data_IF_391904974382
#
_entry.id   IF_391904974382
#
_cell.length_a   1.000
_cell.length_b   1.000
_cell.length_c   1.000
_cell.angle_alpha   90.00
_cell.angle_beta   90.00
_cell.angle_gamma   90.00
#
_symmetry.space_group_name_H-M   'P 1'
#
loop_
_entity.id
_entity.type
_entity.pdbx_description
1 polymer ?
#
# COMPACT_ATOMS: atom_id res chain seq x y z
N UNK A 1 -1.78 -7.57 2.78
CA UNK A 1 -0.99 -6.52 3.13
C UNK A 1 -2.23 -5.47 4.21
N UNK A 2 -2.34 -5.10 5.78
CA UNK A 2 -3.22 -4.41 6.63
C UNK A 2 -2.86 -3.36 6.26
N UNK A 3 -1.68 -2.76 6.06
CA UNK A 3 -1.79 -1.41 6.00
C UNK A 3 -0.40 -0.88 5.42
N UNK A 4 -0.02 0.39 4.81
CA UNK A 4 1.50 0.97 4.35
C UNK A 4 1.58 2.19 5.35
N UNK A 5 2.45 2.22 6.37
CA UNK A 5 2.99 3.32 7.13
C UNK A 5 4.30 4.06 7.05
N UNK A 6 4.71 5.18 6.77
CA UNK A 6 6.30 5.21 6.86
C UNK A 6 6.84 5.22 7.55
N UNK A 7 8.17 5.44 7.88
CA UNK A 7 9.36 4.90 8.72
C UNK A 7 8.98 5.92 9.83
N UNK A 8 9.54 5.88 11.01
CA UNK A 8 9.49 6.96 11.56
C UNK A 8 10.45 7.93 11.36
N UNK A 9 12.14 7.89 11.00
CA UNK A 9 13.14 8.23 10.61
C UNK A 9 12.89 9.02 9.08
N UNK A 10 12.05 8.62 8.58
CA UNK A 10 11.43 9.00 7.24
C UNK A 10 10.75 10.87 7.38
N UNK A 11 9.45 10.35 8.05
CA UNK A 11 8.71 11.21 8.80
C UNK A 11 9.51 12.62 9.39
N UNK A 12 10.72 11.92 10.49
CA UNK A 12 11.63 13.24 11.13
C UNK A 12 12.18 13.54 10.68
N UNK A 13 12.43 13.27 9.40
CA UNK A 13 13.96 13.96 7.98
C UNK A 13 12.85 15.09 7.22
N UNK A 14 11.42 14.71 7.09
CA UNK A 14 10.65 15.40 6.31
C UNK A 14 10.09 16.94 7.26
N UNK A 15 9.87 16.63 8.39
CA UNK A 15 9.86 17.61 9.67
C UNK A 15 10.79 18.89 9.04
N UNK A 16 10.66 19.80 9.20
CA UNK A 16 11.44 20.92 9.25
C UNK A 16 11.02 22.22 10.21
N UNK A 17 12.19 22.79 10.88
CA UNK A 17 12.01 24.04 11.49
C UNK A 17 11.08 25.18 10.72
N UNK A 18 10.15 25.51 11.70
CA UNK A 18 9.68 26.87 10.95
C UNK A 18 8.63 26.68 9.27
N UNK A 19 8.43 25.59 8.93
CA UNK A 19 7.40 24.96 8.13
C UNK A 19 6.47 24.49 8.59
N UNK A 20 5.16 24.54 8.42
CA UNK A 20 3.92 24.37 8.46
C UNK A 20 3.81 22.64 8.26
N UNK A 21 3.34 22.11 9.15
CA UNK A 21 2.82 20.98 8.79
C UNK A 21 1.30 20.33 9.15
N UNK A 22 0.71 20.48 7.97
CA UNK A 22 -0.91 20.33 7.40
C UNK A 22 -1.64 18.64 7.69
N UNK A 23 -1.43 18.28 8.57
CA UNK A 23 -2.82 16.33 8.34
C UNK A 23 -3.88 16.87 7.47
N UNK A 24 -4.20 15.93 6.60
CA UNK A 24 -5.67 15.63 6.25
C UNK A 24 -5.54 14.01 5.85
N UNK A 25 -7.02 14.11 6.74
CA UNK A 25 -7.40 12.56 6.56
C UNK A 25 -8.26 12.68 5.53
N UNK A 26 -8.60 11.56 4.80
CA UNK A 26 -9.54 11.02 3.73
C UNK A 26 -9.94 9.42 3.64
N UNK A 27 -11.65 9.43 4.05
CA UNK A 27 -11.55 8.15 3.90
C UNK A 27 -12.19 7.95 2.58
N UNK A 28 -12.26 6.95 2.04
CA UNK A 28 -12.25 6.88 0.90
C UNK A 28 -12.87 5.11 0.59
N UNK A 29 -13.71 4.77 -0.01
CA UNK A 29 -14.51 3.57 -0.68
C UNK A 29 -13.72 3.56 -1.59
N UNK A 30 -12.95 1.68 -1.83
CA UNK A 30 -12.82 1.55 -3.19
C UNK A 30 -13.62 0.63 -3.40
N UNK A 31 -13.56 -0.22 -4.87
CA UNK A 31 -14.29 -0.99 -6.05
C UNK A 31 -14.85 -2.32 -5.05
N UNK A 32 -13.88 -3.06 -4.13
CA UNK A 32 -13.56 -4.05 -3.71
C UNK A 32 -14.50 -3.96 -2.36
N UNK A 33 -15.11 -2.77 -1.80
CA UNK A 33 -16.01 -2.42 -0.86
C UNK A 33 -15.70 -2.60 0.28
N UNK A 34 -13.96 -2.30 0.39
CA UNK A 34 -12.93 -1.77 1.19
C UNK A 34 -13.04 -0.25 1.56
N UNK A 35 -12.90 -0.13 3.01
CA UNK A 35 -12.96 1.13 3.07
C UNK A 35 -11.28 1.42 4.04
N UNK A 36 -11.05 2.21 3.31
CA UNK A 36 -9.52 3.07 3.78
C UNK A 36 -9.69 4.61 4.28
N UNK A 37 -8.37 4.76 5.20
CA UNK A 37 -8.56 5.51 6.02
C UNK A 37 -6.78 6.10 5.15
N UNK A 38 -6.77 7.53 4.22
CA UNK A 38 -5.42 7.68 3.87
C UNK A 38 -5.08 8.80 4.31
N UNK A 39 -3.52 9.18 5.05
CA UNK A 39 -3.68 10.32 5.77
C UNK A 39 -2.33 10.75 4.61
N UNK A 40 -2.59 12.16 4.28
CA UNK A 40 -1.46 12.98 3.56
C UNK A 40 -1.14 13.96 4.67
N UNK A 41 0.41 14.06 4.30
CA UNK A 41 0.90 15.22 4.66
C UNK A 41 1.21 16.39 3.40
N UNK A 42 -0.24 17.51 4.02
CA UNK A 42 0.44 18.79 3.58
C UNK A 42 -0.54 19.96 3.58
N UNK A 43 -0.59 21.32 2.99
CA UNK A 43 -1.02 22.37 3.44
C UNK A 43 -2.67 22.06 2.57
N UNK A 44 -3.35 21.64 3.21
CA UNK A 44 -5.03 21.46 2.92
C UNK A 44 -5.61 22.89 2.37
N UNK A 45 -5.75 22.74 0.58
CA UNK A 45 -6.57 22.96 -0.44
C UNK A 45 -7.50 21.97 -0.46
N UNK A 46 -9.13 22.42 -0.56
CA UNK A 46 -9.97 21.48 -1.25
C UNK A 46 -9.73 20.87 -2.29
N UNK A 47 -8.87 21.33 -2.90
CA UNK A 47 -8.75 20.38 -4.67
C UNK A 47 -7.89 19.18 -4.31
N UNK A 48 -7.42 19.65 -3.79
CA UNK A 48 -6.36 18.62 -3.52
C UNK A 48 -7.26 17.02 -2.31
N UNK A 49 -7.75 17.39 -1.78
CA UNK A 49 -8.67 16.32 -1.19
C UNK A 49 -9.91 15.54 -2.40
N UNK A 50 -10.23 16.27 -3.50
CA UNK A 50 -10.95 16.04 -4.28
C UNK A 50 -10.26 14.54 -5.80
N UNK A 51 -8.78 14.62 -6.10
CA UNK A 51 -8.00 14.36 -6.45
C UNK A 51 -7.69 13.07 -5.67
N UNK A 52 -7.40 13.00 -4.35
CA UNK A 52 -7.02 11.75 -3.46
C UNK A 52 -8.61 10.92 -3.58
N UNK A 53 -9.44 11.36 -3.78
CA UNK A 53 -10.83 10.65 -3.88
C UNK A 53 -11.24 9.76 -4.90
N UNK A 54 -10.63 10.60 -6.22
CA UNK A 54 -11.40 10.59 -7.49
C UNK A 54 -10.02 9.19 -7.72
N UNK A 55 -8.81 9.56 -7.41
CA UNK A 55 -8.05 7.97 -7.87
C UNK A 55 -8.25 6.93 -7.05
N UNK A 56 -8.64 6.96 -5.75
CA UNK A 56 -8.68 6.06 -4.76
C UNK A 56 -10.44 4.89 -5.43
N UNK A 57 -11.26 5.96 -5.69
CA UNK A 57 -12.34 5.43 -6.48
C UNK A 57 -12.32 4.64 -7.03
N UNK A 58 -11.10 4.93 -8.20
CA UNK A 58 -11.53 4.04 -9.98
C UNK A 58 -10.02 2.69 -9.59
N UNK A 59 -9.36 2.77 -8.57
CA UNK A 59 -8.82 1.19 -8.45
C UNK A 59 -8.86 0.12 -7.63
N UNK A 60 -8.41 -1.25 -7.72
CA UNK A 60 -8.50 -1.87 -6.56
C UNK A 60 -7.45 -1.82 -5.68
N UNK A 61 -7.94 -2.85 -4.76
CA UNK A 61 -6.34 -2.52 -3.93
C UNK A 61 -5.27 -3.27 -4.05
N UNK A 62 -5.37 -4.04 -4.88
CA UNK A 62 -3.91 -4.61 -5.64
C UNK A 62 -3.23 -3.50 -6.41
N UNK A 63 -4.17 -2.59 -7.82
CA UNK A 63 -3.17 -1.81 -8.50
C UNK A 63 -3.48 -0.57 -7.82
N UNK A 64 -4.13 0.07 -6.02
CA UNK A 64 -3.60 0.71 -5.86
C UNK A 64 -2.34 0.75 -4.86
N UNK A 65 -2.12 -0.40 -4.91
CA UNK A 65 -0.63 -0.53 -3.33
C UNK A 65 0.64 -0.83 -4.53
N UNK A 66 0.59 -1.14 -6.07
CA UNK A 66 1.50 -0.59 -6.94
C UNK A 66 1.81 1.26 -7.51
N UNK A 67 0.41 1.28 -7.63
CA UNK A 67 0.94 3.06 -7.24
C UNK A 67 1.14 3.65 -6.20
N UNK A 68 1.22 3.08 -5.25
CA UNK A 68 1.78 4.06 -3.86
C UNK A 68 2.83 3.67 -3.98
N UNK A 69 4.31 2.87 -4.73
CA UNK A 69 5.32 2.82 -4.36
C UNK A 69 6.14 3.62 -5.32
N UNK A 70 5.66 3.72 -6.83
CA UNK A 70 6.09 4.95 -7.16
C UNK A 70 5.55 6.65 -7.00
N UNK A 71 4.48 6.60 -6.22
CA UNK A 71 4.05 7.65 -5.30
C UNK A 71 3.30 8.40 -6.28
N UNK A 72 2.79 7.69 -7.69
CA UNK A 72 2.23 8.04 -8.63
C UNK A 72 1.21 9.65 -8.35
N UNK A 73 0.36 9.05 -7.53
CA UNK A 73 -0.68 9.68 -6.69
C UNK A 73 0.05 11.34 -6.22
N UNK A 74 1.13 11.24 -5.50
CA UNK A 74 1.81 12.64 -5.01
C UNK A 74 2.56 13.52 -6.42
N UNK A 75 3.25 13.08 -7.40
CA UNK A 75 3.54 13.53 -8.56
C UNK A 75 1.85 14.14 -9.49
N UNK A 76 0.66 13.26 -9.23
CA UNK A 76 -0.29 14.31 -10.05
C UNK A 76 -0.79 15.28 -8.95
N UNK A 77 -1.01 15.32 -7.46
CA UNK A 77 -1.11 16.25 -6.74
C UNK A 77 -0.17 17.69 -6.81
N UNK A 78 1.47 17.44 -7.20
CA UNK A 78 2.13 18.50 -7.32
C UNK A 78 2.11 19.19 -8.41
N UNK A 79 1.73 18.44 -9.53
CA UNK A 79 1.23 19.18 -10.80
C UNK A 79 0.62 19.91 -10.47
N UNK A 80 -0.78 19.60 -9.96
CA UNK A 80 -2.34 20.19 -10.03
C UNK A 80 -2.07 21.52 -9.28
N UNK A 81 -1.40 21.78 -8.38
CA UNK A 81 -0.97 22.46 -7.11
C UNK A 81 0.26 23.65 -7.67
N UNK A 82 1.13 23.06 -8.24
CA UNK A 82 2.09 23.87 -8.96
C UNK A 82 1.72 25.44 -9.44
N UNK A 83 0.32 25.61 -9.58
CA UNK A 83 -0.10 26.89 -9.93
C UNK A 83 -0.27 27.92 -8.66
N UNK A 84 -0.52 27.46 -7.48
CA UNK A 84 -0.57 28.39 -6.31
C UNK A 84 1.04 28.68 -5.64
N UNK A 85 1.35 27.54 -5.67
CA UNK A 85 2.78 27.49 -5.05
C UNK A 85 3.32 26.31 -5.31
N UNK A 86 4.94 26.43 -5.81
CA UNK A 86 5.60 24.95 -5.89
C UNK A 86 5.70 24.27 -4.45
N UNK A 87 4.93 23.22 -4.94
CA UNK A 87 4.99 22.16 -3.23
C UNK A 87 6.70 20.92 -4.01
N UNK A 88 6.74 20.92 -2.92
CA UNK A 88 8.24 19.65 -2.49
C UNK A 88 7.67 18.39 -2.04
N UNK A 89 8.06 17.21 -1.96
CA UNK A 89 7.96 15.98 -1.10
C UNK A 89 6.27 15.96 -0.46
N UNK A 90 5.30 15.87 -1.38
CA UNK A 90 4.20 15.52 -1.26
C UNK A 90 3.76 13.61 -1.09
N UNK A 91 3.86 13.31 0.16
CA UNK A 91 3.80 12.06 0.28
C UNK A 91 2.39 11.24 0.97
N UNK A 92 2.16 10.08 0.89
CA UNK A 92 0.78 9.52 1.81
C UNK A 92 1.38 9.15 2.80
N UNK A 93 1.66 9.26 4.01
CA UNK A 93 1.74 8.82 5.50
C UNK A 93 1.63 7.42 5.61
N UNK A 94 0.42 7.45 5.76
CA UNK A 94 -0.35 6.41 6.20
C UNK A 94 -1.20 5.91 5.16
N UNK A 95 -1.27 4.60 5.00
CA UNK A 95 -3.07 4.23 4.98
C UNK A 95 -3.41 3.02 5.79
N UNK A 96 -4.46 2.87 6.12
CA UNK A 96 -5.52 2.06 7.13
C UNK A 96 -6.77 1.59 6.53
N UNK A 97 -6.60 0.77 6.48
CA UNK A 97 -8.07 -0.42 6.35
C UNK A 97 -9.13 -0.23 7.39
N UNK A 98 -9.89 0.36 7.26
CA UNK A 98 -10.94 1.26 8.53
C UNK A 98 -11.91 -0.15 8.65
N UNK A 99 -12.76 -0.75 7.25
CA UNK A 99 -13.54 -1.72 7.19
C UNK A 99 -13.32 -2.94 6.23
N UNK A 100 -12.87 -3.96 6.65
CA UNK A 100 -12.75 -5.13 5.65
C UNK A 100 -14.09 -5.67 5.12
N UNK A 101 -14.22 -5.99 3.59
CA UNK A 101 -15.20 -6.62 3.04
C UNK A 101 -15.46 -8.32 3.94
N UNK A 102 -17.09 -8.40 4.14
CA UNK A 102 -17.17 -9.96 4.50
C UNK A 102 -16.04 -10.86 3.77
N UNK A 103 -15.30 -11.83 4.09
CA UNK A 103 -14.71 -12.82 3.69
C UNK A 103 -15.84 -13.89 2.80
N UNK A 104 -15.82 -13.63 1.53
CA UNK A 104 -16.34 -14.53 1.24
C UNK A 104 -15.61 -15.75 0.25
N UNK A 105 -15.78 -17.37 0.60
CA UNK A 105 -14.49 -18.54 0.33
C UNK A 105 -14.59 -18.51 -0.77
N UNK A 106 -15.65 -18.11 -2.22
CA UNK A 106 -15.66 -18.12 -3.10
C UNK A 106 -14.64 -17.46 -3.93
N UNK A 107 -14.29 -15.91 -3.43
CA UNK A 107 -13.16 -14.87 -4.23
C UNK A 107 -11.92 -15.48 -3.39
N UNK A 108 -11.60 -15.77 -2.56
CA UNK A 108 -10.46 -16.23 -2.33
C UNK A 108 -9.86 -18.06 -2.69
N UNK A 109 -10.43 -18.22 -3.28
CA UNK A 109 -10.38 -19.69 -4.43
C UNK A 109 -9.65 -19.21 -5.90
N UNK A 110 -10.15 -17.39 -5.89
CA UNK A 110 -9.96 -17.26 -7.33
C UNK A 110 -8.98 -16.85 -6.85
N UNK A 111 -8.50 -15.97 -6.23
CA UNK A 111 -6.99 -15.85 -5.70
C UNK A 111 -5.71 -16.57 -5.75
N UNK A 112 -6.01 -17.56 -5.29
CA UNK A 112 -5.60 -18.69 -5.19
C UNK A 112 -4.69 -19.08 -6.69
N UNK A 113 -6.22 -19.28 -7.78
CA UNK A 113 -5.73 -19.68 -8.80
C UNK A 113 -4.37 -18.75 -9.77
N UNK A 114 -4.62 -17.50 -9.28
CA UNK A 114 -3.94 -16.64 -10.13
C UNK A 114 -2.21 -16.48 -9.42
N UNK A 115 -1.78 -17.29 -8.20
CA UNK A 115 -0.75 -17.30 -7.60
C UNK A 115 0.43 -18.28 -8.61
N UNK A 116 -0.45 -19.60 -9.74
CA UNK A 116 0.20 -20.61 -9.97
C UNK A 116 1.09 -20.19 -11.24
N UNK A 117 0.79 -18.83 -11.43
CA UNK A 117 1.29 -19.05 -13.21
C UNK A 117 3.50 -18.05 -12.94
N UNK A 118 3.12 -17.04 -12.01
CA UNK A 118 4.49 -16.30 -11.47
C UNK A 118 5.49 -17.56 -10.70
N UNK A 119 5.07 -18.43 -9.99
CA UNK A 119 5.90 -19.32 -9.12
C UNK A 119 7.24 -20.08 -9.82
N UNK A 120 6.50 -20.46 -11.54
CA UNK A 120 6.84 -21.66 -12.20
C UNK A 120 8.21 -21.24 -13.07
N UNK A 121 8.39 -19.81 -12.50
CA UNK A 121 10.43 -19.58 -13.21
C UNK A 121 11.28 -19.23 -11.94
N UNK A 122 10.65 -19.61 -10.59
CA UNK A 122 11.78 -19.42 -9.34
C UNK A 122 12.42 -21.17 -9.14
N UNK A 123 13.64 -21.78 -9.64
CA UNK A 123 13.60 -22.78 -9.70
C UNK A 123 14.41 -22.59 -8.01
N UNK A 124 13.87 -23.91 -7.36
CA UNK A 124 13.18 -24.23 -6.04
C UNK A 124 15.09 -25.31 -6.23
N UNK A 125 16.23 -24.31 -5.61
CA UNK A 125 17.49 -25.02 -5.46
C UNK A 125 17.02 -26.22 -4.23
N UNK A 126 16.75 -26.96 -4.06
CA UNK A 126 16.66 -28.04 -3.76
C UNK A 126 17.87 -28.52 -2.38
N UNK A 127 17.65 -28.17 -1.51
CA UNK A 127 18.72 -28.81 -0.33
C UNK A 127 18.37 -29.83 -0.29
N UNK A 128 19.67 -30.48 0.12
CA UNK A 128 19.93 -32.52 0.00
C UNK A 128 18.73 -32.84 1.58
N UNK A 129 18.30 -34.40 1.30
CA UNK A 129 17.54 -34.67 2.49
C UNK A 129 18.89 -34.80 3.30
N UNK A 130 18.49 -34.99 4.60
CA UNK A 130 19.00 -35.23 5.77
C UNK A 130 18.39 -36.98 6.11
N UNK A 131 19.92 -38.13 5.58
CA UNK A 131 19.27 -39.67 5.94
C UNK A 131 19.12 -39.54 7.33
N UNK A 132 17.81 -40.43 7.80
CA UNK A 132 17.41 -40.74 8.74
C UNK A 132 18.06 -42.29 9.23
N UNK A 133 18.89 -42.03 9.86
CA UNK A 133 20.02 -43.08 10.63
C UNK A 133 18.91 -43.90 11.81
N UNK A 134 18.02 -44.36 11.12
CA UNK A 134 17.47 -46.02 12.56
C UNK A 134 18.21 -47.09 12.02
N UNK A 135 19.27 -46.94 13.81
CA UNK A 135 19.78 -48.27 13.91
C UNK A 135 19.04 -48.86 15.58
N UNK A 136 18.56 -49.68 15.64
CA UNK A 136 18.42 -50.03 17.03
C UNK A 136 17.90 -51.45 16.37
N UNK A 137 18.63 -52.91 16.42
CA UNK A 137 19.05 -53.87 17.07
C UNK A 137 17.86 -54.97 17.29
N UNK A 138 17.63 -56.12 16.87
CA UNK A 138 17.48 -57.25 17.74
C UNK A 138 16.25 -58.36 17.19
N UNK A 139 16.37 -59.35 16.81
CA UNK A 139 15.48 -60.59 17.48
C UNK A 139 15.91 -61.70 15.95
#
# INVERSE_FOLDING_TARGET
>A
MMGMDFTTDKLRSLVRKWQSLIEAHVNVKTTNSYTLRMLCIWFINKRIRGIMITQAQFYNLKELVLKFIPESIGNEIEKATSSIYPLQNVFIRRVKILKAPKFDLGKLMEVHRDYSEDVSKVERWADEPIVEATKVIGA
#
